data_IF_833307962375
#
_entry.id   IF_833307962375
#
_cell.length_a   1.000
_cell.length_b   1.000
_cell.length_c   1.000
_cell.angle_alpha   90.00
_cell.angle_beta   90.00
_cell.angle_gamma   90.00
#
_symmetry.space_group_name_H-M   'P 1'
#
loop_
_entity.id
_entity.type
_entity.pdbx_description
1 polymer ?
#
# COMPACT_ATOMS: atom_id res chain seq x y z
N UNK A 1 23.25 0.43 -7.13
CA UNK A 1 22.69 1.44 -5.80
C UNK A 1 23.02 1.24 -4.61
N UNK A 2 23.48 2.48 -3.72
CA UNK A 2 23.99 1.56 -2.52
C UNK A 2 22.71 2.27 -1.20
N UNK A 3 22.22 1.26 -0.72
CA UNK A 3 21.73 2.27 0.41
C UNK A 3 22.41 3.00 1.28
N UNK A 4 23.75 3.18 1.67
CA UNK A 4 24.66 4.71 1.89
C UNK A 4 23.74 5.87 1.86
N UNK A 5 23.41 5.87 0.44
CA UNK A 5 23.21 7.02 -0.20
C UNK A 5 22.31 7.53 0.04
N UNK A 6 20.75 6.26 0.49
CA UNK A 6 19.11 6.74 0.66
C UNK A 6 19.62 6.87 1.86
N UNK A 7 20.26 6.52 2.77
CA UNK A 7 20.55 7.16 4.46
C UNK A 7 21.21 8.35 4.44
N UNK A 8 22.23 8.67 3.36
CA UNK A 8 22.57 10.21 3.32
C UNK A 8 21.64 11.07 3.25
N UNK A 9 20.99 10.94 2.04
CA UNK A 9 19.91 11.63 1.43
C UNK A 9 18.07 11.81 2.81
N UNK A 10 18.16 11.08 3.21
CA UNK A 10 17.25 11.32 4.10
C UNK A 10 17.71 11.89 5.42
N UNK A 11 19.48 11.93 5.77
CA UNK A 11 19.55 12.66 7.06
C UNK A 11 19.92 13.80 6.54
N UNK A 12 20.09 14.06 4.95
CA UNK A 12 20.48 15.24 4.73
C UNK A 12 18.89 16.11 4.48
N UNK A 13 17.97 15.48 5.06
CA UNK A 13 16.08 16.59 5.28
C UNK A 13 16.42 16.43 6.81
N UNK A 14 16.32 14.90 7.86
CA UNK A 14 16.08 15.22 9.03
C UNK A 14 17.31 14.51 9.84
N UNK A 15 17.68 14.88 11.30
CA UNK A 15 18.13 13.81 11.88
C UNK A 15 16.88 12.84 12.36
N UNK A 16 17.62 11.68 12.59
CA UNK A 16 16.30 10.54 12.80
C UNK A 16 17.25 9.29 13.57
N UNK A 17 16.33 8.45 14.51
CA UNK A 17 16.69 7.30 14.78
C UNK A 17 17.51 6.32 13.84
N UNK A 18 17.58 4.94 14.40
CA UNK A 18 17.98 4.26 13.16
C UNK A 18 16.21 3.12 12.69
N UNK A 19 15.43 3.50 13.85
CA UNK A 19 14.05 2.88 13.81
C UNK A 19 13.09 4.22 12.81
N UNK A 20 13.12 5.11 12.98
CA UNK A 20 12.79 5.78 11.86
C UNK A 20 13.19 5.88 10.49
N UNK A 21 14.36 5.91 10.46
CA UNK A 21 14.86 5.40 8.96
C UNK A 21 14.42 4.01 8.36
N UNK A 22 14.54 3.11 9.25
CA UNK A 22 13.80 1.70 8.74
C UNK A 22 12.52 2.38 8.39
N UNK A 23 11.52 3.19 9.23
CA UNK A 23 10.19 3.60 8.85
C UNK A 23 10.08 4.09 7.47
N UNK A 24 10.70 4.89 7.17
CA UNK A 24 11.09 5.95 6.03
C UNK A 24 11.27 5.20 5.17
N UNK A 25 12.33 4.59 4.81
CA UNK A 25 12.76 3.41 4.12
C UNK A 25 11.36 2.46 3.04
N UNK A 26 11.05 1.20 4.12
CA UNK A 26 9.70 1.00 4.03
C UNK A 26 8.67 1.25 3.67
N UNK A 27 8.36 2.34 4.05
CA UNK A 27 6.96 3.44 3.43
C UNK A 27 7.40 3.73 2.20
N UNK A 28 8.55 4.19 1.63
CA UNK A 28 9.28 4.33 0.23
C UNK A 28 8.98 4.03 -0.73
N UNK A 29 8.03 4.53 -1.95
CA UNK A 29 7.86 3.45 -2.80
C UNK A 29 8.92 2.54 -4.06
N UNK A 30 10.05 3.67 -4.43
CA UNK A 30 11.72 2.94 -4.82
C UNK A 30 12.56 3.03 -3.91
N UNK A 31 12.81 2.74 -2.30
CA UNK A 31 13.52 2.53 -1.67
C UNK A 31 13.76 1.68 -1.17
N UNK A 32 12.70 0.75 -0.99
CA UNK A 32 12.01 -0.33 -0.39
C UNK A 32 13.31 -1.77 -0.76
N UNK A 33 13.37 -1.78 -1.60
CA UNK A 33 14.35 -2.89 -1.98
C UNK A 33 15.96 -3.02 -1.93
N UNK A 34 16.12 -2.04 -0.98
CA UNK A 34 17.50 -1.65 -0.30
C UNK A 34 18.05 -2.25 0.89
N UNK A 35 16.96 -2.93 1.63
CA UNK A 35 17.69 -2.99 3.15
C UNK A 35 16.45 -3.82 3.86
N UNK A 36 17.43 -5.40 4.31
CA UNK A 36 16.91 -5.73 5.44
C UNK A 36 17.16 -5.12 6.58
N UNK A 37 16.71 -5.28 7.72
CA UNK A 37 16.92 -4.51 8.75
C UNK A 37 18.51 -4.24 9.48
N UNK A 38 19.39 -5.63 8.78
CA UNK A 38 20.78 -5.94 9.28
C UNK A 38 21.48 -4.68 7.94
N UNK A 39 20.97 -4.70 6.82
CA UNK A 39 21.51 -3.78 5.67
C UNK A 39 21.99 -2.28 6.34
N UNK A 40 20.60 -1.54 7.06
CA UNK A 40 20.27 -0.49 7.28
C UNK A 40 21.46 0.07 8.60
N UNK A 41 21.13 -0.92 9.04
CA UNK A 41 22.41 -1.09 10.42
C UNK A 41 23.88 -1.20 10.17
N UNK A 42 24.12 -2.21 9.26
CA UNK A 42 25.38 -2.22 8.74
C UNK A 42 25.98 -1.24 7.85
N UNK A 43 25.11 -0.49 7.32
CA UNK A 43 25.38 1.09 6.30
C UNK A 43 25.74 2.05 7.50
N UNK A 44 24.93 1.92 8.86
CA UNK A 44 24.80 3.35 9.45
C UNK A 44 26.11 3.63 10.04
N UNK A 45 26.84 2.21 10.35
CA UNK A 45 27.95 1.65 11.07
C UNK A 45 29.18 2.25 10.16
N UNK A 46 29.20 1.74 8.70
CA UNK A 46 29.91 2.62 7.85
C UNK A 46 29.86 3.92 7.82
N UNK A 47 28.85 4.39 7.72
CA UNK A 47 28.71 5.66 7.29
C UNK A 47 29.33 6.57 8.84
N UNK A 48 29.45 5.65 10.22
CA UNK A 48 29.93 6.70 11.19
C UNK A 48 31.61 6.23 10.85
N UNK A 49 32.13 4.99 10.34
CA UNK A 49 33.59 5.19 10.37
C UNK A 49 34.22 5.61 9.44
N UNK A 50 32.94 6.28 8.49
CA UNK A 50 33.91 7.30 7.37
C UNK A 50 33.29 8.44 7.64
N UNK A 51 33.25 8.74 8.86
CA UNK A 51 32.76 10.48 8.67
C UNK A 51 31.79 11.53 8.19
N UNK A 52 31.08 10.09 7.83
CA UNK A 52 29.96 10.99 6.65
C UNK A 52 28.74 11.33 7.68
N UNK A 53 28.23 11.09 9.11
CA UNK A 53 27.20 10.94 9.97
C UNK A 53 27.75 10.74 10.73
N UNK A 54 27.20 11.28 11.71
CA UNK A 54 27.30 11.38 13.87
C UNK A 54 26.04 10.49 14.08
N UNK A 55 26.66 10.37 15.65
CA UNK A 55 25.13 9.66 16.02
C UNK A 55 25.66 10.32 17.50
N UNK A 56 23.93 10.51 18.33
CA UNK A 56 24.23 11.02 19.61
C UNK A 56 23.32 10.37 20.41
N UNK A 57 23.90 10.03 21.48
CA UNK A 57 22.97 8.88 22.28
C UNK A 57 21.99 9.61 23.64
N UNK A 58 20.76 9.83 23.17
CA UNK A 58 20.13 10.30 23.88
C UNK A 58 19.38 9.10 24.80
N UNK A 59 19.86 9.39 26.68
CA UNK A 59 19.13 8.64 27.37
C UNK A 59 17.98 9.01 28.05
N UNK A 60 16.83 7.65 28.10
CA UNK A 60 15.85 8.38 28.73
C UNK A 60 15.22 7.34 29.74
N UNK A 61 14.64 7.92 30.98
CA UNK A 61 14.73 8.15 31.93
C UNK A 61 13.52 6.50 32.17
N UNK A 62 12.80 6.38 31.61
CA UNK A 62 11.33 5.28 31.48
C UNK A 62 11.58 4.41 30.00
N UNK A 63 12.52 4.84 29.20
CA UNK A 63 12.64 4.05 27.82
C UNK A 63 14.08 3.66 27.27
N UNK A 64 14.18 2.58 26.55
CA UNK A 64 15.70 2.45 25.93
C UNK A 64 16.42 3.60 25.27
N UNK A 65 17.40 3.90 25.79
CA UNK A 65 18.09 4.75 25.02
C UNK A 65 18.04 5.14 23.57
N UNK A 66 18.32 6.03 22.81
CA UNK A 66 17.50 6.21 21.00
C UNK A 66 19.20 6.87 21.06
N UNK A 67 19.80 6.53 19.94
CA UNK A 67 20.73 6.78 18.58
C UNK A 67 20.23 7.64 17.43
N UNK A 68 20.16 8.88 18.11
CA UNK A 68 19.59 9.73 16.44
C UNK A 68 21.38 9.89 15.56
N UNK A 69 21.17 9.41 14.28
CA UNK A 69 21.97 9.80 13.26
C UNK A 69 21.80 11.45 12.58
N UNK A 70 22.77 11.91 12.42
CA UNK A 70 22.78 13.11 12.08
C UNK A 70 23.96 13.26 10.76
N UNK A 71 23.78 14.04 9.67
CA UNK A 71 24.85 13.53 8.66
C UNK A 71 25.80 15.15 8.69
N UNK A 72 26.92 14.55 8.51
CA UNK A 72 28.04 16.00 8.65
C UNK A 72 28.57 16.95 7.25
N UNK A 73 28.87 17.67 7.22
CA UNK A 73 29.16 18.45 6.06
C UNK A 73 29.98 17.41 5.29
N UNK A 74 31.01 16.18 5.69
CA UNK A 74 31.53 15.72 4.57
C UNK A 74 30.69 14.40 3.94
N UNK A 75 29.89 14.02 5.11
CA UNK A 75 28.45 13.21 4.19
C UNK A 75 27.52 13.92 3.50
N UNK A 76 27.02 15.26 3.47
CA UNK A 76 26.61 16.19 2.33
C UNK A 76 27.32 16.30 1.24
N UNK A 77 28.73 16.71 1.13
CA UNK A 77 29.75 16.45 0.37
C UNK A 77 29.83 14.98 -0.61
N UNK A 78 29.94 14.01 0.27
CA UNK A 78 29.33 12.55 -0.25
C UNK A 78 28.30 12.26 -1.21
N UNK A 79 27.25 12.67 -0.46
CA UNK A 79 25.57 12.56 -1.23
C UNK A 79 25.73 13.74 -2.56
N UNK A 80 25.90 14.64 -2.43
CA UNK A 80 26.23 15.72 -3.59
C UNK A 80 27.28 15.17 -4.54
N UNK A 81 28.21 14.47 -4.64
CA UNK A 81 29.09 14.22 -5.28
C UNK A 81 28.34 13.02 -6.02
N UNK A 82 27.77 11.74 -5.34
CA UNK A 82 26.98 10.65 -5.66
C UNK A 82 25.81 11.26 -7.04
N UNK A 83 24.69 12.46 -6.31
CA UNK A 83 24.02 12.67 -7.11
C UNK A 83 24.36 13.31 -8.52
N UNK A 84 25.53 13.71 -8.51
CA UNK A 84 26.42 14.15 -9.82
C UNK A 84 27.05 13.14 -10.71
N UNK A 85 27.00 11.65 -9.86
CA UNK A 85 27.42 10.77 -10.90
C UNK A 85 26.63 10.51 -12.14
N UNK A 86 26.75 9.68 -13.01
CA UNK A 86 26.29 8.68 -14.08
C UNK A 86 25.41 8.38 -13.57
N UNK A 87 23.99 8.52 -13.62
CA UNK A 87 23.11 7.58 -13.39
C UNK A 87 22.92 6.00 -14.22
N UNK A 88 22.60 4.63 -13.87
CA UNK A 88 22.69 4.00 -14.28
C UNK A 88 21.19 3.60 -14.46
N UNK A 89 20.96 2.66 -15.85
CA UNK A 89 19.50 2.22 -16.20
C UNK A 89 18.69 1.96 -15.52
N UNK A 90 17.31 1.89 -15.43
CA UNK A 90 16.98 0.88 -14.34
C UNK A 90 16.87 -0.63 -14.48
N UNK A 91 16.98 -1.37 -13.59
CA UNK A 91 17.28 -2.98 -13.61
C UNK A 91 15.67 -3.50 -13.97
N UNK A 92 15.94 -4.42 -15.03
CA UNK A 92 14.38 -4.81 -15.58
C UNK A 92 14.50 -6.44 -15.05
N UNK A 93 13.80 -6.83 -13.80
CA UNK A 93 12.95 -8.25 -13.45
C UNK A 93 11.76 -8.57 -13.83
N UNK A 94 11.37 -8.89 -14.71
CA UNK A 94 10.27 -9.32 -15.08
C UNK A 94 9.89 -11.23 -15.64
N UNK A 95 9.30 -11.41 -14.04
CA UNK A 95 9.33 -13.23 -14.21
C UNK A 95 8.00 -13.07 -15.00
N UNK A 96 6.96 -12.52 -15.06
CA UNK A 96 6.24 -12.65 -15.88
C UNK A 96 6.21 -13.37 -17.18
N UNK A 97 7.24 -12.04 -18.10
CA UNK A 97 7.61 -12.08 -19.42
C UNK A 97 8.39 -13.69 -19.32
N UNK A 98 9.14 -14.38 -18.84
CA UNK A 98 9.79 -15.75 -18.50
C UNK A 98 8.23 -17.03 -18.42
N UNK A 99 7.73 -16.36 -18.15
CA UNK A 99 5.73 -17.58 -17.77
C UNK A 99 5.48 -17.42 -19.24
N UNK A 100 5.26 -16.38 -19.82
CA UNK A 100 4.74 -16.25 -21.07
C UNK A 100 5.62 -16.40 -22.74
N UNK A 101 7.02 -16.81 -22.35
CA UNK A 101 8.09 -17.39 -22.89
C UNK A 101 7.74 -19.02 -22.97
N UNK A 102 7.00 -18.79 -22.01
CA UNK A 102 6.66 -20.61 -22.49
C UNK A 102 5.00 -20.77 -22.32
N UNK A 103 4.09 -19.89 -22.23
CA UNK A 103 2.64 -19.80 -22.06
C UNK A 103 2.03 -20.92 -23.40
N UNK A 104 2.45 -21.06 -24.09
CA UNK A 104 2.20 -22.06 -24.92
C UNK A 104 1.62 -23.61 -25.07
N UNK A 105 2.48 -23.86 -23.92
CA UNK A 105 2.05 -25.05 -23.53
C UNK A 105 0.53 -25.52 -22.44
N UNK A 106 0.15 -23.91 -22.17
CA UNK A 106 -1.53 -23.44 -21.41
C UNK A 106 -2.30 -23.85 -22.29
N UNK A 107 -3.57 -24.72 -22.02
CA UNK A 107 -5.32 -23.84 -22.36
C UNK A 107 -5.63 -23.05 -22.73
N UNK A 108 -6.61 -22.22 -23.34
CA UNK A 108 -7.10 -21.23 -23.02
C UNK A 108 -7.29 -21.12 -21.64
N UNK A 109 -7.88 -21.63 -21.28
CA UNK A 109 -9.12 -21.49 -19.66
C UNK A 109 -7.36 -21.32 -18.48
N UNK A 110 -6.42 -21.88 -18.89
CA UNK A 110 -5.26 -21.55 -17.99
C UNK A 110 -4.47 -20.75 -18.01
N UNK A 111 -4.23 -19.88 -19.47
CA UNK A 111 -3.76 -18.87 -19.58
C UNK A 111 -4.38 -17.65 -19.62
N UNK A 112 -6.03 -17.86 -19.99
CA UNK A 112 -6.98 -17.03 -19.01
C UNK A 112 -6.66 -16.51 -17.39
N UNK A 113 -6.52 -17.61 -17.11
CA UNK A 113 -6.07 -17.60 -15.41
C UNK A 113 -4.98 -16.89 -15.38
N UNK A 114 -4.13 -17.12 -15.72
CA UNK A 114 -2.52 -16.61 -15.91
C UNK A 114 -2.55 -14.74 -16.32
N UNK A 115 -3.25 -14.97 -16.83
CA UNK A 115 -3.43 -13.21 -17.49
C UNK A 115 -4.37 -12.65 -16.36
N UNK A 116 -5.13 -12.94 -15.53
CA UNK A 116 -6.63 -12.69 -14.71
C UNK A 116 -5.62 -12.36 -13.45
N UNK A 117 -4.57 -13.26 -12.81
CA UNK A 117 -3.93 -12.87 -11.44
C UNK A 117 -2.67 -12.20 -12.28
N UNK A 118 -2.02 -11.68 -13.30
CA UNK A 118 -1.35 -11.27 -13.66
C UNK A 118 -1.72 -9.47 -13.06
N UNK A 119 -2.83 -9.29 -13.97
CA UNK A 119 -3.36 -8.19 -13.96
C UNK A 119 -4.12 -7.72 -12.36
N UNK A 120 -4.86 -8.31 -11.36
CA UNK A 120 -4.60 -8.40 -10.32
C UNK A 120 -3.71 -7.30 -9.62
N UNK A 121 -2.44 -8.53 -10.12
CA UNK A 121 -1.05 -8.33 -9.18
C UNK A 121 -0.72 -6.61 -9.88
N UNK A 122 -1.28 -6.36 -11.14
CA UNK A 122 -0.50 -5.01 -11.58
C UNK A 122 -1.49 -3.90 -11.10
N UNK A 123 -2.75 -4.51 -11.20
CA UNK A 123 -3.83 -3.25 -10.63
C UNK A 123 -3.36 -3.12 -9.11
N UNK A 124 -3.55 -4.10 -8.33
CA UNK A 124 -3.15 -3.66 -6.86
C UNK A 124 -1.85 -2.98 -6.45
N UNK A 125 -0.64 -2.96 -7.47
CA UNK A 125 0.40 -2.09 -7.72
C UNK A 125 0.09 -0.82 -8.24
N UNK A 126 -0.76 -0.30 -9.05
CA UNK A 126 -1.41 1.20 -9.47
C UNK A 126 -1.85 1.72 -8.27
N UNK A 127 -2.89 1.27 -7.79
CA UNK A 127 -3.77 1.38 -6.52
C UNK A 127 -2.63 1.41 -4.90
N UNK A 128 -2.03 0.72 -5.01
CA UNK A 128 -0.83 0.77 -3.98
C UNK A 128 0.00 2.24 -3.84
N UNK A 129 0.28 2.83 -5.16
CA UNK A 129 1.60 3.70 -5.57
C UNK A 129 0.40 4.91 -5.18
N UNK A 130 -0.86 4.94 -6.09
CA UNK A 130 -1.78 6.29 -5.91
C UNK A 130 -1.84 6.63 -4.58
N UNK A 131 -2.43 5.80 -3.32
CA UNK A 131 -2.70 5.50 -2.15
C UNK A 131 -0.97 6.40 -1.81
N UNK A 132 -0.11 5.63 -1.65
CA UNK A 132 1.33 6.49 -1.22
C UNK A 132 1.61 7.15 -1.44
N UNK A 133 0.80 8.36 -2.99
CA UNK A 133 1.19 9.54 -3.56
C UNK A 133 0.54 10.38 -2.84
N UNK A 134 -0.78 9.85 -2.60
CA UNK A 134 -2.15 10.62 -1.68
C UNK A 134 -1.72 10.93 0.18
N UNK A 135 -1.40 10.05 0.45
CA UNK A 135 -0.47 9.93 1.63
C UNK A 135 0.59 11.43 1.93
N UNK A 136 0.53 11.89 0.94
CA UNK A 136 1.46 12.89 0.41
C UNK A 136 3.31 12.25 0.70
N UNK A 137 3.59 12.77 -0.32
CA UNK A 137 5.48 12.22 -0.81
C UNK A 137 6.02 12.59 0.45
N UNK A 138 7.15 11.28 1.18
CA UNK A 138 8.04 11.28 1.81
C UNK A 138 9.06 12.29 0.92
N UNK A 139 8.62 14.05 1.43
CA UNK A 139 9.46 14.43 0.42
C UNK A 139 9.92 15.63 1.66
N UNK A 140 10.86 16.21 1.97
CA UNK A 140 11.53 17.27 2.07
C UNK A 140 10.91 18.70 2.28
N UNK A 141 10.64 18.47 0.82
CA UNK A 141 9.58 20.27 0.15
C UNK A 141 10.55 21.53 0.90
N UNK A 142 11.99 21.24 0.58
CA UNK A 142 12.88 22.76 0.73
C UNK A 142 12.53 23.59 -0.09
N UNK A 143 12.41 23.45 -1.49
CA UNK A 143 12.00 23.91 -2.81
C UNK A 143 10.95 24.03 -3.24
N UNK A 144 10.36 24.65 -4.11
CA UNK A 144 9.48 24.41 -5.06
C UNK A 144 9.50 23.33 -6.18
N UNK A 145 10.87 22.95 -7.19
CA UNK A 145 11.93 22.20 -7.58
C UNK A 145 11.43 20.52 -7.02
N UNK A 146 12.26 21.00 -5.38
CA UNK A 146 12.17 19.74 -4.83
C UNK A 146 11.18 18.74 -4.68
N UNK A 147 9.95 19.87 -4.22
CA UNK A 147 8.14 19.62 -4.31
C UNK A 147 7.89 18.85 -6.12
N UNK A 148 8.35 19.60 -6.76
CA UNK A 148 8.22 19.02 -8.26
C UNK A 148 8.69 17.74 -8.83
N UNK A 149 9.84 17.54 -8.50
CA UNK A 149 10.98 16.55 -8.73
C UNK A 149 10.39 15.27 -7.88
N UNK A 150 9.90 15.96 -6.26
CA UNK A 150 9.22 14.58 -5.54
C UNK A 150 7.88 13.87 -6.27
N UNK A 151 7.03 14.59 -6.73
CA UNK A 151 5.62 14.48 -7.45
C UNK A 151 5.80 14.09 -8.56
N UNK A 152 6.61 13.72 -9.55
CA UNK A 152 7.40 13.46 -10.28
C UNK A 152 7.58 11.87 -10.35
N UNK A 153 8.25 11.88 -9.02
CA UNK A 153 8.91 10.38 -8.92
C UNK A 153 8.12 9.25 -8.33
N UNK A 154 6.78 9.83 -8.01
CA UNK A 154 5.75 9.34 -7.54
C UNK A 154 5.08 9.13 -8.67
N UNK A 155 4.49 9.55 -9.91
CA UNK A 155 4.13 9.67 -11.34
C UNK A 155 4.64 8.73 -11.94
N UNK A 156 6.15 8.52 -11.92
CA UNK A 156 6.64 7.87 -12.83
C UNK A 156 6.44 6.24 -12.42
N UNK A 157 6.36 6.14 -10.64
CA UNK A 157 5.87 4.80 -10.27
C UNK A 157 4.59 3.97 -10.82
N UNK A 158 3.62 5.50 -10.55
CA UNK A 158 2.58 5.02 -11.11
C UNK A 158 2.47 4.45 -12.79
N UNK A 159 2.96 5.44 -13.59
CA UNK A 159 2.54 5.17 -14.65
C UNK A 159 3.56 4.11 -15.54
N UNK A 160 4.39 3.15 -14.67
CA UNK A 160 5.30 2.31 -15.03
C UNK A 160 4.29 1.37 -14.52
N UNK A 161 3.23 0.82 -13.57
CA UNK A 161 2.70 -0.02 -13.50
C UNK A 161 1.23 0.15 -14.70
N UNK A 162 0.75 1.63 -14.73
CA UNK A 162 -0.62 1.52 -15.59
C UNK A 162 0.20 1.32 -17.00
N UNK A 163 1.08 1.58 -17.72
CA UNK A 163 1.43 1.16 -18.41
C UNK A 163 1.60 -0.57 -18.62
N UNK A 164 2.33 -1.19 -17.83
CA UNK A 164 2.07 -2.91 -17.54
C UNK A 164 0.55 -3.11 -17.74
N UNK A 165 -0.37 -2.54 -16.70
CA UNK A 165 -1.76 -2.64 -17.53
C UNK A 165 -2.34 -2.97 -18.78
N UNK A 166 -1.79 -1.13 -19.36
CA UNK A 166 -2.46 -1.00 -20.62
C UNK A 166 -1.85 -2.02 -21.66
N UNK A 167 -0.49 -3.17 -21.37
CA UNK A 167 0.75 -3.70 -22.45
C UNK A 167 -0.51 -4.86 -21.95
N UNK A 168 -1.11 -5.40 -21.11
CA UNK A 168 -1.56 -6.96 -20.87
C UNK A 168 -2.61 -6.89 -21.11
N UNK A 169 -4.14 -5.83 -20.83
CA UNK A 169 -4.76 -5.54 -21.75
C UNK A 169 -4.94 -6.08 -23.37
N UNK A 170 -3.83 -5.32 -23.65
CA UNK A 170 -3.47 -4.98 -25.12
C UNK A 170 -3.42 -6.52 -25.64
N UNK A 171 -2.46 -7.31 -24.73
CA UNK A 171 -2.34 -8.78 -24.98
C UNK A 171 -3.42 -9.65 -25.50
N UNK A 172 -3.80 -9.35 -24.31
CA UNK A 172 -5.25 -10.62 -24.43
C UNK A 172 -6.57 -10.17 -24.72
N UNK A 173 -6.50 -8.59 -25.41
CA UNK A 173 -7.28 -8.66 -26.67
C UNK A 173 -7.16 -9.21 -27.90
N UNK A 174 -5.69 -8.99 -27.98
CA UNK A 174 -4.82 -9.28 -29.64
C UNK A 174 -5.22 -10.99 -29.45
N UNK A 175 -5.11 -12.11 -28.35
CA UNK A 175 -5.23 -12.97 -28.39
C UNK A 175 -6.45 -13.84 -27.96
N UNK A 176 -7.70 -12.59 -28.27
CA UNK A 176 -9.14 -12.84 -27.79
C UNK A 176 -9.55 -13.72 -26.84
N UNK A 177 -8.51 -13.67 -25.80
CA UNK A 177 -9.08 -14.43 -24.58
C UNK A 177 -9.83 -13.82 -24.13
N UNK A 178 -10.87 -14.16 -23.10
CA UNK A 178 -12.11 -13.24 -22.80
C UNK A 178 -11.68 -12.59 -20.80
N UNK A 179 -11.33 -11.79 -21.29
CA UNK A 179 -11.85 -10.77 -19.94
C UNK A 179 -13.04 -11.41 -18.93
N UNK A 180 -12.48 -11.89 -17.64
CA UNK A 180 -13.83 -12.48 -17.00
C UNK A 180 -14.79 -11.22 -16.96
N UNK A 181 -15.82 -10.70 -17.21
CA UNK A 181 -16.21 -9.56 -17.06
C UNK A 181 -16.57 -9.37 -15.71
N UNK A 182 -15.93 -8.05 -15.44
CA UNK A 182 -16.13 -7.52 -14.31
C UNK A 182 -17.86 -7.70 -13.68
N UNK A 183 -17.48 -9.15 -12.98
CA UNK A 183 -18.41 -9.41 -12.23
C UNK A 183 -19.93 -8.78 -11.33
N UNK A 184 -20.49 -7.96 -12.14
CA UNK A 184 -20.91 -6.11 -11.69
C UNK A 184 -20.23 -5.24 -11.79
N UNK A 185 -20.29 -4.15 -12.09
CA UNK A 185 -19.76 -2.76 -11.56
C UNK A 185 -20.48 -2.71 -9.65
N UNK A 186 -19.35 -2.69 -9.18
CA UNK A 186 -19.82 -2.74 -7.73
C UNK A 186 -20.50 -1.85 -7.40
N UNK A 187 -21.89 -2.39 -7.24
CA UNK A 187 -22.80 -1.17 -6.51
C UNK A 187 -22.58 -0.54 -4.92
N UNK A 188 -21.57 0.70 -5.64
CA UNK A 188 -21.67 1.66 -4.01
C UNK A 188 -22.11 2.87 -4.18
N UNK A 189 -22.56 3.37 -3.18
CA UNK A 189 -22.96 4.68 -3.29
C UNK A 189 -21.80 5.61 -2.38
N UNK A 190 -21.74 6.88 -2.66
CA UNK A 190 -20.83 8.05 -2.03
C UNK A 190 -21.66 8.93 -0.95
N UNK A 191 -21.29 8.84 -0.04
CA UNK A 191 -22.11 9.49 1.00
C UNK A 191 -21.24 10.88 1.58
N UNK A 192 -22.25 12.00 1.54
CA UNK A 192 -21.49 13.04 2.05
C UNK A 192 -22.09 13.67 3.33
N UNK A 193 -21.22 13.94 4.46
CA UNK A 193 -21.73 14.38 5.56
C UNK A 193 -20.85 15.53 6.55
N UNK A 194 -20.71 16.46 5.94
CA UNK A 194 -19.82 17.88 6.11
C UNK A 194 -19.08 18.18 5.29
N UNK A 195 -17.73 17.87 5.76
CA UNK A 195 -16.74 18.02 5.25
C UNK A 195 -15.88 16.61 4.64
N UNK A 196 -16.47 15.48 5.28
CA UNK A 196 -15.89 14.00 4.79
C UNK A 196 -17.26 13.54 4.00
N UNK A 197 -16.24 12.27 3.06
CA UNK A 197 -17.48 11.51 2.62
C UNK A 197 -16.87 10.09 2.51
N UNK A 198 -18.07 9.12 2.16
CA UNK A 198 -17.31 7.61 2.54
C UNK A 198 -18.03 6.59 1.38
N UNK A 199 -17.52 6.05 1.25
CA UNK A 199 -18.11 4.84 0.09
C UNK A 199 -18.72 3.94 1.46
N UNK A 200 -20.45 3.83 0.76
CA UNK A 200 -21.29 2.56 1.41
C UNK A 200 -21.45 1.64 0.41
N UNK A 201 -21.17 0.11 0.53
CA UNK A 201 -21.58 -0.94 0.19
C UNK A 201 -22.87 -1.42 1.29
N UNK A 202 -24.02 -1.79 0.59
CA UNK A 202 -25.12 -1.83 1.41
C UNK A 202 -25.09 -2.90 0.58
N UNK A 203 -25.56 -3.55 -0.65
CA UNK A 203 -26.24 -4.89 -0.87
C UNK A 203 -25.34 -4.63 -2.27
N UNK A 204 -25.16 -5.97 -3.27
CA UNK A 204 -24.63 -6.32 -4.54
C UNK A 204 -25.72 -7.50 -4.96
N UNK A 205 -26.22 -7.35 -5.92
CA UNK A 205 -26.81 -8.32 -6.43
C UNK A 205 -25.70 -9.90 -6.39
N UNK A 206 -24.38 -9.51 -6.96
CA UNK A 206 -23.45 -10.42 -6.77
C UNK A 206 -22.63 -9.80 -5.01
N UNK A 207 -22.43 -10.84 -4.44
CA UNK A 207 -21.94 -10.52 -2.70
C UNK A 207 -20.48 -10.84 -3.22
N UNK A 208 -19.49 -9.88 -2.21
CA UNK A 208 -18.20 -9.95 -2.22
C UNK A 208 -17.77 -11.22 -1.60
N UNK A 209 -16.51 -11.66 -2.63
CA UNK A 209 -15.87 -13.45 -2.61
C UNK A 209 -14.59 -13.65 -2.62
N UNK A 210 -13.91 -12.00 -3.32
CA UNK A 210 -12.65 -12.48 -3.40
C UNK A 210 -11.89 -11.19 -3.15
N UNK A 211 -10.63 -11.59 -2.91
CA UNK A 211 -10.01 -10.17 -2.58
C UNK A 211 -9.29 -8.96 -3.83
N UNK A 212 -9.90 -9.47 -4.66
CA UNK A 212 -10.10 -8.57 -5.81
C UNK A 212 -11.65 -7.29 -5.71
N UNK A 213 -12.59 -7.81 -4.98
CA UNK A 213 -13.79 -7.09 -4.50
C UNK A 213 -12.82 -6.14 -3.73
N UNK A 214 -12.38 -6.77 -2.68
CA UNK A 214 -11.72 -5.36 -1.49
C UNK A 214 -10.72 -4.41 -2.57
N UNK A 215 -9.73 -4.71 -3.72
CA UNK A 215 -9.09 -3.66 -4.48
C UNK A 215 -9.99 -2.48 -5.08
N UNK A 216 -11.66 -3.22 -5.57
CA UNK A 216 -12.19 -2.25 -6.03
C UNK A 216 -13.31 -1.27 -5.16
N UNK A 217 -13.31 -1.89 -4.05
CA UNK A 217 -13.99 -0.51 -2.83
C UNK A 217 -12.71 0.44 -2.66
N UNK A 218 -11.24 -0.30 -2.28
CA UNK A 218 -10.25 0.53 -2.29
C UNK A 218 -10.09 1.48 -3.71
N UNK A 219 -10.14 1.48 -5.00
CA UNK A 219 -10.26 2.39 -5.68
C UNK A 219 -11.61 3.00 -5.78
N UNK A 220 -12.47 2.90 -5.19
CA UNK A 220 -13.41 3.36 -5.38
C UNK A 220 -13.78 4.33 -4.50
N UNK A 221 -12.98 4.34 -3.10
CA UNK A 221 -12.56 5.61 -2.22
C UNK A 221 -11.69 6.15 -2.53
N UNK A 222 -10.36 5.72 -3.63
CA UNK A 222 -9.40 6.66 -3.94
C UNK A 222 -10.18 7.57 -5.15
N UNK A 223 -10.77 7.32 -5.86
CA UNK A 223 -11.91 8.16 -7.08
C UNK A 223 -12.45 8.86 -6.16
N UNK A 224 -12.91 9.05 -5.24
CA UNK A 224 -14.32 9.64 -4.41
C UNK A 224 -13.39 10.54 -3.38
N UNK A 225 -11.75 10.72 -3.63
CA UNK A 225 -11.17 11.21 -2.75
C UNK A 225 -11.46 10.78 -0.98
N UNK A 226 -11.46 9.72 -0.66
CA UNK A 226 -11.80 9.17 0.14
C UNK A 226 -11.37 8.20 0.93
N UNK A 227 -10.83 8.10 1.99
CA UNK A 227 -10.42 6.23 2.93
C UNK A 227 -11.06 5.84 3.80
N UNK A 228 -12.64 6.70 3.92
CA UNK A 228 -13.71 5.93 4.91
C UNK A 228 -14.66 5.09 3.79
N UNK A 229 -14.54 3.53 4.31
CA UNK A 229 -15.66 2.45 3.76
C UNK A 229 -16.60 1.88 4.77
N UNK A 230 -17.60 2.31 4.39
CA UNK A 230 -19.16 1.30 5.26
C UNK A 230 -19.16 0.11 4.41
N UNK A 231 -19.25 -1.05 4.57
CA UNK A 231 -19.59 -2.37 4.29
C UNK A 231 -20.80 -2.93 5.19
N UNK A 232 -21.60 -3.51 4.67
CA UNK A 232 -22.76 -3.97 4.99
C UNK A 232 -22.66 -5.50 5.01
N UNK A 233 -22.94 -6.41 6.32
CA UNK A 233 -23.05 -7.84 5.97
C UNK A 233 -23.68 -7.89 4.51
N UNK A 234 -24.59 -7.56 4.55
CA UNK A 234 -25.26 -8.16 3.44
C UNK A 234 -24.54 -7.72 2.06
N UNK A 235 -23.75 -7.14 1.58
CA UNK A 235 -23.17 -7.08 0.60
C UNK A 235 -21.97 -8.00 0.53
N UNK A 236 -21.58 -9.17 1.47
CA UNK A 236 -20.66 -9.75 1.64
C UNK A 236 -21.09 -11.29 1.47
N UNK A 237 -20.14 -12.46 0.95
CA UNK A 237 -20.89 -13.89 0.76
C UNK A 237 -20.38 -14.30 2.18
N UNK A 238 -21.07 -16.09 2.46
CA UNK A 238 -21.03 -16.46 3.43
C UNK A 238 -19.31 -16.55 3.83
N UNK A 239 -18.55 -16.69 2.74
CA UNK A 239 -17.36 -17.20 3.00
C UNK A 239 -16.37 -16.35 3.78
N UNK A 240 -16.82 -14.77 3.57
CA UNK A 240 -16.39 -13.78 4.27
C UNK A 240 -16.38 -14.09 6.34
N UNK A 241 -17.67 -14.74 6.27
CA UNK A 241 -17.77 -15.29 8.12
C UNK A 241 -17.40 -16.30 8.43
N UNK A 242 -17.24 -17.63 7.19
CA UNK A 242 -15.91 -18.88 7.70
C UNK A 242 -14.50 -18.19 7.64
N UNK A 243 -14.04 -18.01 8.58
CA UNK A 243 -12.43 -18.14 8.79
C UNK A 243 -11.65 -19.15 8.40
N UNK A 244 -11.98 -19.98 7.38
CA UNK A 244 -11.31 -21.26 7.14
C UNK A 244 -11.23 -21.19 5.50
N UNK A 245 -11.79 -19.91 5.27
CA UNK A 245 -11.71 -19.55 3.82
C UNK A 245 -10.58 -19.05 3.57
N UNK A 246 -10.09 -17.89 4.57
CA UNK A 246 -9.09 -17.16 4.66
C UNK A 246 -10.02 -15.37 4.09
N UNK A 247 -10.88 -15.30 3.71
CA UNK A 247 -11.44 -14.41 3.04
C UNK A 247 -11.18 -13.26 3.49
N UNK A 248 -12.24 -13.11 4.53
CA UNK A 248 -12.20 -11.25 5.47
C UNK A 248 -10.59 -11.49 5.85
N UNK A 249 -9.48 -12.15 6.00
CA UNK A 249 -8.38 -11.49 6.44
C UNK A 249 -7.53 -10.90 5.51
N UNK A 250 -7.80 -11.78 4.07
CA UNK A 250 -7.33 -10.79 3.11
C UNK A 250 -8.11 -9.44 2.67
N UNK A 251 -8.99 -9.46 2.47
CA UNK A 251 -9.76 -8.09 2.64
C UNK A 251 -9.64 -7.29 3.93
N UNK A 252 -9.32 -7.43 4.91
CA UNK A 252 -8.83 -6.96 6.14
C UNK A 252 -7.35 -6.18 6.39
N UNK A 253 -6.89 -7.31 5.42
CA UNK A 253 -5.13 -6.73 5.48
C UNK A 253 -5.03 -5.91 4.06
N UNK A 254 -5.83 -5.58 2.92
CA UNK A 254 -5.89 -4.88 1.89
C UNK A 254 -6.31 -3.77 2.85
N UNK A 255 -7.63 -3.42 3.52
CA UNK A 255 -7.97 -2.29 4.07
C UNK A 255 -6.68 -1.70 4.72
N UNK A 256 -5.99 -2.37 5.56
CA UNK A 256 -4.93 -2.16 6.66
C UNK A 256 -3.15 -1.50 5.53
N UNK A 257 -3.83 -2.16 4.53
CA UNK A 257 -2.41 -2.31 3.33
C UNK A 257 -2.48 -0.75 3.19
N UNK A 258 -3.57 -0.41 2.51
CA UNK A 258 -4.26 0.68 1.53
C UNK A 258 -4.98 2.00 2.51
N UNK A 259 -4.53 1.94 4.00
CA UNK A 259 -4.96 3.07 4.97
C UNK A 259 -6.64 3.05 4.87
N UNK A 260 -7.53 2.04 4.15
CA UNK A 260 -8.84 2.32 4.24
C UNK A 260 -9.52 1.98 5.92
N UNK A 261 -10.01 3.04 6.14
CA UNK A 261 -10.68 3.07 7.55
C UNK A 261 -12.12 2.76 7.55
N UNK A 262 -12.36 1.36 7.75
CA UNK A 262 -13.53 0.57 7.26
C UNK A 262 -14.49 0.23 8.48
N UNK A 263 -15.80 0.76 8.17
CA UNK A 263 -16.86 -0.35 9.39
C UNK A 263 -17.55 -1.46 8.70
N UNK A 264 -18.00 -2.49 9.11
CA UNK A 264 -18.87 -3.23 8.79
C UNK A 264 -20.10 -3.37 9.88
N UNK A 265 -21.23 -3.12 8.89
CA UNK A 265 -22.91 -2.72 9.52
C UNK A 265 -22.75 -4.25 9.76
N UNK A 266 -23.09 -4.95 11.02
CA UNK A 266 -23.97 -6.56 11.20
C UNK A 266 -25.34 -6.54 11.77
N UNK A 267 -26.40 -6.64 11.10
CA UNK A 267 -27.59 -6.43 11.66
C UNK A 267 -28.16 -7.55 12.59
N UNK A 268 -27.89 -8.86 11.97
CA UNK A 268 -28.02 -10.06 12.51
C UNK A 268 -26.76 -10.52 13.41
N UNK A 269 -26.80 -10.48 14.63
CA UNK A 269 -25.49 -11.05 15.86
C UNK A 269 -25.58 -12.68 15.46
N UNK A 270 -26.49 -13.30 15.12
CA UNK A 270 -26.29 -14.90 14.49
C UNK A 270 -25.18 -15.27 13.79
N UNK A 271 -24.23 -14.04 13.13
CA UNK A 271 -23.56 -14.32 11.99
C UNK A 271 -22.29 -14.30 12.71
N UNK A 272 -21.99 -13.31 14.27
CA UNK A 272 -20.95 -13.20 14.92
C UNK A 272 -21.01 -14.04 16.07
N UNK A 273 -20.16 -15.42 15.36
CA UNK A 273 -19.66 -16.85 16.43
C UNK A 273 -18.64 -17.09 16.55
N UNK A 274 -18.46 -17.68 17.50
CA UNK A 274 -17.05 -18.73 17.35
C UNK A 274 -16.06 -17.79 17.53
N UNK A 275 -14.87 -18.13 16.65
CA UNK A 275 -13.54 -17.92 16.33
C UNK A 275 -13.46 -16.15 15.33
N UNK A 276 -14.67 -16.06 14.56
CA UNK A 276 -15.25 -14.83 13.71
C UNK A 276 -15.47 -13.65 14.85
N UNK A 277 -16.19 -13.91 15.96
CA UNK A 277 -16.40 -12.99 16.98
C UNK A 277 -14.86 -12.52 17.27
N UNK A 278 -14.07 -13.85 18.18
CA UNK A 278 -12.60 -13.12 18.16
C UNK A 278 -11.65 -12.24 17.44
N UNK A 279 -11.88 -12.91 16.22
CA UNK A 279 -11.26 -11.68 15.34
C UNK A 279 -11.62 -10.10 15.13
N UNK A 280 -12.95 -10.14 15.19
CA UNK A 280 -13.63 -8.78 15.79
C UNK A 280 -13.19 -8.36 16.69
N UNK A 281 -13.37 -8.85 17.75
CA UNK A 281 -12.54 -8.28 19.11
C UNK A 281 -11.38 -7.92 19.04
N UNK A 282 -10.64 -8.43 18.23
CA UNK A 282 -9.66 -7.91 18.01
C UNK A 282 -9.31 -6.70 16.74
N UNK A 283 -10.21 -6.68 15.69
CA UNK A 283 -9.52 -5.82 15.13
C UNK A 283 -10.59 -4.63 15.56
N UNK A 284 -11.60 -4.59 16.68
CA UNK A 284 -11.90 -3.81 17.12
C UNK A 284 -11.43 -2.94 17.80
N UNK A 285 -10.12 -3.49 18.42
CA UNK A 285 -9.20 -2.97 19.25
C UNK A 285 -8.30 -1.63 17.74
N UNK A 286 -8.14 -1.93 16.88
CA UNK A 286 -7.46 -1.48 16.16
C UNK A 286 -8.24 0.03 15.44
N UNK A 287 -7.02 0.97 14.69
CA UNK A 287 -8.03 2.23 14.06
C UNK A 287 -8.86 1.84 13.15
N UNK A 288 -8.00 0.95 12.00
CA UNK A 288 -8.43 0.70 10.90
C UNK A 288 -10.07 0.01 10.46
N UNK A 289 -10.53 -1.57 11.19
CA UNK A 289 -11.76 -2.14 10.83
C UNK A 289 -12.10 -1.47 12.18
N UNK A 290 -13.79 -1.50 12.52
CA UNK A 290 -14.38 -2.20 12.95
C UNK A 290 -15.96 -2.25 12.84
N UNK A 291 -16.86 -2.98 14.00
CA UNK A 291 -17.64 -3.42 13.07
C UNK A 291 -18.74 -3.14 14.12
N UNK A 292 -20.26 -2.52 13.52
CA UNK A 292 -21.01 -2.02 14.18
C UNK A 292 -22.80 -2.54 13.73
N UNK A 293 -23.46 -2.44 14.78
CA UNK A 293 -24.57 -3.04 15.23
C UNK A 293 -25.71 -1.90 13.82
N UNK A 294 -25.53 -0.83 13.42
CA UNK A 294 -25.87 0.35 12.61
C UNK A 294 -25.20 0.83 11.95
N UNK A 295 -25.57 2.09 11.17
CA UNK A 295 -24.98 2.91 10.04
C UNK A 295 -24.81 4.14 11.16
N UNK A 296 -25.21 4.78 11.94
CA UNK A 296 -25.16 5.99 12.79
C UNK A 296 -23.94 5.42 13.77
N UNK A 297 -23.67 4.19 13.98
CA UNK A 297 -22.55 4.13 15.33
C UNK A 297 -21.59 4.04 14.28
N UNK A 298 -21.59 3.16 13.24
CA UNK A 298 -20.86 3.38 12.77
C UNK A 298 -19.80 4.66 11.84
N UNK A 299 -21.26 6.15 11.24
CA UNK A 299 -20.94 6.94 10.92
C UNK A 299 -20.51 7.50 12.19
N UNK A 300 -20.56 7.78 13.16
CA UNK A 300 -19.79 8.65 14.63
C UNK A 300 -18.92 8.11 14.37
N UNK A 301 -17.79 6.83 14.32
CA UNK A 301 -16.52 6.21 14.85
C UNK A 301 -15.57 6.54 13.51
N UNK A 302 -16.04 6.61 12.38
CA UNK A 302 -15.85 6.81 10.98
C UNK A 302 -15.24 8.12 10.69
N UNK A 303 -16.40 9.03 10.97
CA UNK A 303 -16.43 10.73 11.04
C UNK A 303 -15.40 11.35 11.98
N UNK A 304 -15.42 10.72 13.26
CA UNK A 304 -14.94 11.09 14.13
C UNK A 304 -15.69 12.38 15.03
N UNK A 305 -17.20 11.69 15.20
CA UNK A 305 -18.22 13.55 15.26
C UNK A 305 -18.92 12.37 17.09
#
# INVERSE_FOLDING_TARGET
MSIAHAILGILSWKSVTGYDMKKIIQDSPFMYWSASNNQIYRSLVQLLDECFVTCEVQHQESSPSKKIYTITKEGAAELKYWVLSTPEPPDLKKSFLIQLAWADQLSTDELNALFTKYEEEVRAQVLLQQEKKLRGPFSPGRTAREIYLWDMIYDSLIDFYKREWEWIQKLRSELRIPMEKEANPMKFQVIERGTKKYVECASVETPLRTGQDALDLIAACLENDTNLLVLHAEALSDDFFNLRTGLAGEMLQKFVNYRVKAALIITNEQVVKGRFKELLAEANKGNDFRVFGSTGEAEGWLLDL
#
